data_IF_930468430254
#
_entry.id   IF_930468430254
#
_cell.length_a   1.000
_cell.length_b   1.000
_cell.length_c   1.000
_cell.angle_alpha   90.00
_cell.angle_beta   90.00
_cell.angle_gamma   90.00
#
_symmetry.space_group_name_H-M   'P 1'
#
loop_
_entity.id
_entity.type
_entity.pdbx_description
1 polymer ?
#
# COMPACT_ATOMS: atom_id res chain seq x y z
N UNK A 1 15.53 13.68 -12.99
CA UNK A 1 16.69 13.11 -12.87
C UNK A 1 16.73 11.79 -11.99
N UNK A 2 17.22 10.33 -12.98
CA UNK A 2 17.23 9.48 -11.91
C UNK A 2 18.61 9.28 -11.08
N UNK A 3 18.68 8.59 -10.24
CA UNK A 3 19.57 8.02 -8.98
C UNK A 3 20.54 8.11 -9.87
N UNK A 4 21.81 7.96 -10.09
CA UNK A 4 22.86 7.33 -10.67
C UNK A 4 23.83 6.08 -9.79
N UNK A 5 23.22 5.98 -8.54
CA UNK A 5 24.55 5.21 -7.75
C UNK A 5 23.14 3.96 -7.03
N UNK A 6 23.75 2.83 -7.09
CA UNK A 6 23.31 1.82 -6.11
C UNK A 6 23.36 2.40 -4.42
N UNK A 7 22.38 2.14 -3.85
CA UNK A 7 22.56 2.58 -2.21
C UNK A 7 21.68 1.50 -1.77
N UNK A 8 22.47 1.32 -0.46
CA UNK A 8 22.01 -0.15 0.25
C UNK A 8 21.79 0.90 2.00
N UNK A 9 21.01 0.50 2.45
CA UNK A 9 20.61 1.43 3.49
C UNK A 9 19.82 -0.04 4.81
N UNK A 10 20.45 0.34 6.04
CA UNK A 10 20.08 -0.54 7.62
C UNK A 10 19.79 0.65 8.11
N UNK A 11 18.70 -0.04 8.54
CA UNK A 11 17.61 0.88 9.30
C UNK A 11 17.52 0.06 11.03
N UNK A 12 17.34 0.73 12.32
CA UNK A 12 17.11 -0.20 13.14
C UNK A 12 15.75 0.87 13.85
N UNK A 13 14.48 0.14 14.40
CA UNK A 13 13.89 0.03 15.06
C UNK A 13 13.22 -0.68 16.28
N UNK A 14 13.37 -0.06 17.53
CA UNK A 14 12.76 -0.71 18.79
C UNK A 14 11.35 -0.20 19.36
N UNK A 15 10.94 -1.15 19.64
CA UNK A 15 9.46 -0.99 20.19
C UNK A 15 9.24 -1.61 21.19
N UNK A 16 8.67 -1.06 22.87
CA UNK A 16 7.97 -1.27 23.89
C UNK A 16 6.87 -0.93 24.17
N UNK A 17 6.23 -2.51 24.73
CA UNK A 17 4.40 -2.58 24.48
C UNK A 17 3.73 -2.08 23.72
N UNK A 18 4.42 -2.46 22.13
CA UNK A 18 4.02 -2.73 21.11
C UNK A 18 3.71 -3.44 20.51
N UNK A 19 2.89 -3.85 19.53
CA UNK A 19 2.93 -4.80 18.28
C UNK A 19 3.12 -3.96 16.83
N UNK A 20 4.28 -4.20 16.44
CA UNK A 20 4.63 -3.43 15.59
C UNK A 20 4.85 -3.99 13.81
N UNK A 21 3.84 -5.33 13.93
CA UNK A 21 3.22 -6.21 12.78
C UNK A 21 2.82 -7.11 13.73
N UNK A 22 1.61 -7.47 13.56
CA UNK A 22 0.27 -8.35 14.04
C UNK A 22 0.09 -8.97 12.73
N UNK A 23 -0.17 -10.10 13.02
CA UNK A 23 -0.37 -11.38 12.08
C UNK A 23 -1.92 -11.72 12.27
N UNK A 24 -2.35 -11.26 11.05
CA UNK A 24 -3.52 -11.73 10.93
C UNK A 24 -4.48 -13.21 11.15
N UNK A 25 -3.52 -14.09 11.21
CA UNK A 25 -3.79 -15.66 11.13
C UNK A 25 -3.18 -15.95 12.78
N UNK A 26 -3.00 -15.23 13.63
CA UNK A 26 -3.00 -15.78 15.10
C UNK A 26 -3.68 -14.25 15.97
N UNK A 27 -4.44 -13.57 15.55
CA UNK A 27 -5.16 -13.27 16.49
C UNK A 27 -4.95 -11.59 16.71
N UNK A 28 -4.02 -11.46 15.54
CA UNK A 28 -3.34 -9.79 15.59
C UNK A 28 -1.91 -10.01 16.63
N UNK A 29 -1.65 -11.02 17.21
CA UNK A 29 0.00 -11.17 17.78
C UNK A 29 0.99 -10.43 16.99
N UNK A 30 2.12 -10.31 17.78
CA UNK A 30 3.32 -10.41 17.19
C UNK A 30 3.46 -11.48 15.96
N UNK A 31 4.16 -10.97 14.82
CA UNK A 31 4.73 -12.12 13.97
C UNK A 31 5.68 -12.51 14.08
N UNK A 32 5.87 -13.82 14.16
CA UNK A 32 7.23 -14.49 15.25
C UNK A 32 7.57 -16.26 14.02
N UNK A 33 8.48 -15.89 13.80
CA UNK A 33 9.25 -17.19 12.86
C UNK A 33 9.07 -18.26 13.91
N UNK A 34 8.55 -19.38 13.06
CA UNK A 34 8.00 -20.90 14.16
C UNK A 34 9.77 -21.32 14.89
N UNK A 35 10.64 -21.08 13.31
CA UNK A 35 11.89 -21.70 14.03
C UNK A 35 12.91 -21.02 14.21
N UNK A 36 12.70 -19.81 14.18
CA UNK A 36 13.88 -19.65 14.95
C UNK A 36 13.19 -18.47 16.28
N UNK A 37 11.86 -18.69 16.08
CA UNK A 37 11.03 -18.35 17.52
C UNK A 37 11.17 -16.18 17.68
N UNK A 38 11.73 -15.85 16.73
CA UNK A 38 12.21 -14.44 16.40
C UNK A 38 10.78 -13.67 15.89
N UNK A 39 10.58 -12.40 16.45
CA UNK A 39 9.70 -11.50 15.98
C UNK A 39 9.95 -10.93 14.81
N UNK A 40 9.41 -10.84 13.58
CA UNK A 40 10.00 -9.90 12.30
C UNK A 40 8.66 -8.91 12.10
N UNK A 41 8.94 -7.83 11.13
CA UNK A 41 8.56 -6.73 10.40
C UNK A 41 8.64 -7.75 9.06
N UNK A 42 7.79 -7.43 8.29
CA UNK A 42 7.23 -8.08 7.06
C UNK A 42 7.68 -6.90 6.13
N UNK A 43 8.15 -7.10 5.03
CA UNK A 43 8.51 -5.86 4.27
C UNK A 43 7.76 -5.07 3.65
N UNK A 44 6.18 -5.76 3.71
CA UNK A 44 5.13 -5.15 3.34
C UNK A 44 4.14 -4.00 4.48
N UNK A 45 4.56 -4.79 5.87
CA UNK A 45 4.26 -3.81 7.00
C UNK A 45 5.21 -2.27 7.12
N UNK A 46 6.52 -2.33 6.65
CA UNK A 46 7.59 -0.98 5.90
C UNK A 46 7.20 -0.51 5.16
N UNK A 47 6.95 -0.96 3.87
CA UNK A 47 6.37 -0.55 2.53
C UNK A 47 5.57 0.67 2.98
N UNK A 48 4.66 0.09 3.77
CA UNK A 48 2.98 0.26 4.38
C UNK A 48 3.37 1.69 4.60
N UNK A 49 3.99 1.50 5.77
CA UNK A 49 4.71 2.93 6.63
C UNK A 49 5.01 3.80 5.99
N UNK A 50 5.82 3.73 4.97
CA UNK A 50 6.82 4.43 4.19
C UNK A 50 5.58 5.09 3.65
N UNK A 51 4.84 4.67 2.52
CA UNK A 51 3.64 5.00 1.91
C UNK A 51 2.70 5.92 2.40
N UNK A 52 2.45 5.66 3.57
CA UNK A 52 2.00 6.19 4.61
C UNK A 52 2.31 7.60 5.25
N UNK A 53 3.40 7.78 5.28
CA UNK A 53 4.40 8.80 5.56
C UNK A 53 4.11 9.93 4.55
N UNK A 54 4.40 9.19 3.35
CA UNK A 54 4.10 10.41 1.90
C UNK A 54 3.57 10.54 1.90
N UNK A 55 1.97 10.28 1.43
CA UNK A 55 0.44 10.64 1.99
C UNK A 55 0.60 11.09 2.99
N UNK A 56 0.82 11.21 4.24
CA UNK A 56 0.74 12.81 5.01
C UNK A 56 1.41 13.46 5.13
N UNK A 57 2.63 13.25 4.93
CA UNK A 57 3.65 14.37 4.78
C UNK A 57 3.61 15.17 3.52
N UNK A 58 3.35 14.63 1.91
CA UNK A 58 3.72 15.32 1.16
C UNK A 58 2.41 15.24 0.43
N UNK A 59 1.49 15.30 0.84
CA UNK A 59 0.28 14.94 0.68
C UNK A 59 -0.52 16.02 -0.57
N UNK A 60 -0.75 16.01 -1.84
CA UNK A 60 -1.22 16.82 -2.90
C UNK A 60 -0.18 17.69 -3.69
N UNK A 61 1.11 17.72 -3.25
CA UNK A 61 2.24 17.48 -3.68
C UNK A 61 2.71 16.73 -5.45
N UNK A 62 3.05 17.16 -6.16
CA UNK A 62 2.95 16.97 -7.74
C UNK A 62 4.24 15.76 -7.46
N UNK A 63 3.73 14.86 -7.89
CA UNK A 63 4.69 13.74 -8.18
C UNK A 63 4.94 13.04 -6.84
N UNK A 64 3.92 13.75 -5.56
CA UNK A 64 4.17 12.15 -4.43
C UNK A 64 3.05 11.47 -3.95
N UNK A 65 1.87 11.61 -5.24
CA UNK A 65 0.67 10.66 -4.47
C UNK A 65 1.07 9.07 -4.97
N UNK A 66 0.69 8.33 -3.79
CA UNK A 66 0.48 7.12 -3.85
C UNK A 66 -0.72 6.35 -4.46
N UNK A 67 -0.31 5.56 -5.26
CA UNK A 67 -1.45 4.57 -5.76
C UNK A 67 -2.75 3.57 -5.46
N UNK A 68 -1.56 2.94 -3.83
CA UNK A 68 -1.67 2.00 -3.09
C UNK A 68 -2.38 2.74 -1.63
N UNK A 69 -3.21 2.82 -1.45
CA UNK A 69 -3.99 3.19 -0.33
C UNK A 69 -4.80 2.61 0.62
N UNK A 70 -5.40 2.58 1.81
CA UNK A 70 -5.61 2.28 2.77
C UNK A 70 -7.20 2.76 2.15
N UNK A 71 -8.37 1.51 1.95
CA UNK A 71 -9.51 2.07 2.01
C UNK A 71 -9.83 2.88 0.47
N UNK A 72 -8.95 2.63 -0.44
CA UNK A 72 -9.01 3.50 -1.61
C UNK A 72 -9.54 2.39 -2.76
N UNK A 73 -10.33 2.69 -4.11
CA UNK A 73 -9.92 1.55 -4.82
C UNK A 73 -9.06 2.03 -6.20
N UNK A 74 -8.17 0.90 -6.07
CA UNK A 74 -7.34 1.02 -7.47
C UNK A 74 -8.10 1.94 -8.85
N UNK A 75 -8.96 1.12 -9.42
CA UNK A 75 -9.44 1.79 -10.55
C UNK A 75 -9.80 3.20 -10.66
N UNK A 76 -10.22 3.72 -9.56
CA UNK A 76 -10.37 5.43 -9.28
C UNK A 76 -8.94 5.92 -10.06
N UNK A 77 -7.77 5.70 -9.23
CA UNK A 77 -6.65 6.42 -9.49
C UNK A 77 -6.34 6.08 -11.54
N UNK A 78 -6.70 4.85 -11.89
CA UNK A 78 -6.42 4.17 -13.31
C UNK A 78 -7.32 4.91 -14.05
N UNK A 79 -8.87 5.23 -13.46
CA UNK A 79 -9.54 5.97 -14.48
C UNK A 79 -9.06 7.34 -14.74
N UNK A 80 -8.55 8.34 -13.77
CA UNK A 80 -8.13 9.68 -13.65
C UNK A 80 -7.04 9.49 -14.44
N UNK A 81 -6.42 8.81 -14.29
CA UNK A 81 -4.64 8.93 -15.12
C UNK A 81 -5.37 8.42 -16.75
N UNK A 82 -6.23 7.89 -17.02
CA UNK A 82 -6.80 7.36 -18.33
C UNK A 82 -7.28 8.83 -19.03
N UNK A 83 -8.34 9.48 -18.48
CA UNK A 83 -8.97 10.86 -18.58
C UNK A 83 -8.16 11.96 -18.74
N UNK A 84 -7.05 11.96 -18.13
CA UNK A 84 -6.04 13.12 -18.05
C UNK A 84 -5.02 12.94 -19.28
N UNK A 85 -5.25 11.73 -19.65
CA UNK A 85 -4.30 11.28 -20.94
C UNK A 85 -5.15 11.12 -22.25
N UNK A 86 -6.43 11.49 -22.49
CA UNK A 86 -6.65 11.70 -23.27
C UNK A 86 -7.60 10.32 -23.61
N UNK A 87 -7.55 9.42 -23.23
CA UNK A 87 -7.97 7.52 -23.46
C UNK A 87 -9.57 7.45 -22.85
N UNK A 88 -10.38 7.09 -23.74
CA UNK A 88 -12.03 6.54 -23.10
C UNK A 88 -11.55 5.53 -22.05
N UNK A 89 -13.08 5.93 -20.96
CA UNK A 89 -12.60 5.23 -20.07
C UNK A 89 -13.44 3.49 -20.02
N UNK A 90 -12.34 2.55 -20.06
CA UNK A 90 -12.22 1.34 -20.31
C UNK A 90 -13.21 0.54 -19.41
N UNK A 91 -13.67 0.91 -18.39
CA UNK A 91 -14.58 0.92 -17.50
C UNK A 91 -16.39 0.43 -17.67
N UNK A 92 -17.01 -0.68 -17.93
CA UNK A 92 -17.97 -1.26 -18.33
C UNK A 92 -18.60 -0.02 -17.24
N UNK A 93 -19.94 0.37 -18.05
CA UNK A 93 -20.34 1.38 -17.34
C UNK A 93 -21.10 0.29 -16.13
N UNK A 94 -20.83 1.63 -14.77
CA UNK A 94 -21.60 1.47 -13.34
C UNK A 94 -22.68 0.30 -13.21
N UNK A 95 -23.69 0.45 -13.58
CA UNK A 95 -24.10 -0.76 -13.84
C UNK A 95 -24.09 -2.15 -14.44
N UNK A 96 -22.85 -2.07 -15.66
CA UNK A 96 -22.88 -3.53 -16.04
C UNK A 96 -21.71 -3.95 -14.80
N UNK A 97 -21.03 -3.10 -13.85
CA UNK A 97 -20.31 -3.59 -12.50
C UNK A 97 -20.78 -4.44 -11.65
N UNK A 98 -22.33 -3.78 -10.99
CA UNK A 98 -23.09 -4.02 -10.72
C UNK A 98 -23.70 -5.14 -10.49
N UNK A 99 -24.38 -5.21 -11.65
CA UNK A 99 -25.20 -6.40 -12.21
C UNK A 99 -24.16 -7.81 -12.34
N UNK A 100 -22.84 -7.72 -12.83
CA UNK A 100 -21.27 -8.35 -12.42
C UNK A 100 -22.05 -8.91 -10.65
N UNK A 101 -21.60 -8.43 -10.05
CA UNK A 101 -21.64 -8.49 -8.16
C UNK A 101 -22.62 -8.88 -7.93
N UNK A 102 -23.69 -8.98 -8.69
CA UNK A 102 -25.09 -9.69 -8.06
C UNK A 102 -25.37 -10.93 -8.15
N UNK A 103 -24.51 -11.19 -9.79
CA UNK A 103 -24.34 -12.54 -10.26
C UNK A 103 -23.47 -13.40 -9.50
N UNK A 104 -22.29 -13.08 -8.98
CA UNK A 104 -21.35 -13.60 -7.74
C UNK A 104 -22.02 -13.47 -6.38
#
# INVERSE_FOLDING_TARGET
MAIQNRYELMYYVACTNANPNGDPDMGNTPRIDPQTMQGFISDGATKRRIRDYVVTAHGGEPGMEIIVQQATNLNRHIARAKREAGFEDCAKGKDAVYAGRRKA
#
